data_IF_974432189410
#
_entry.id   IF_974432189410
#
_cell.length_a   1.000
_cell.length_b   1.000
_cell.length_c   1.000
_cell.angle_alpha   90.00
_cell.angle_beta   90.00
_cell.angle_gamma   90.00
#
_symmetry.space_group_name_H-M   'P 1'
#
loop_
_entity.id
_entity.type
_entity.pdbx_description
1 polymer ?
#
# COMPACT_ATOMS: atom_id res chain seq x y z
N UNK A 1 -6.93 -0.42 -33.09
CA UNK A 1 -8.36 -0.17 -31.22
C UNK A 1 -8.30 -1.11 -30.59
N UNK A 2 -7.75 -1.92 -29.70
CA UNK A 2 -8.11 -3.35 -29.30
C UNK A 2 -9.52 -2.76 -27.98
N UNK A 3 -10.19 -3.54 -28.33
CA UNK A 3 -11.52 -3.45 -27.57
C UNK A 3 -11.11 -3.40 -26.20
N UNK A 4 -11.28 -1.86 -25.34
CA UNK A 4 -11.43 -1.98 -24.02
C UNK A 4 -12.65 -2.36 -23.66
N UNK A 5 -12.77 -3.55 -22.97
CA UNK A 5 -13.26 -4.41 -22.60
C UNK A 5 -13.77 -4.38 -21.42
N UNK A 6 -14.74 -4.14 -20.86
CA UNK A 6 -14.88 -3.92 -18.93
C UNK A 6 -14.40 -5.64 -18.57
N UNK A 7 -13.12 -5.95 -17.89
CA UNK A 7 -13.29 -7.18 -17.18
C UNK A 7 -13.84 -7.47 -16.11
N UNK A 8 -15.05 -8.02 -15.49
CA UNK A 8 -15.72 -7.94 -14.79
C UNK A 8 -15.75 -8.84 -13.75
N UNK A 9 -14.18 -10.22 -14.49
CA UNK A 9 -13.73 -11.33 -13.83
C UNK A 9 -12.90 -10.73 -12.82
N UNK A 10 -12.20 -9.58 -13.49
CA UNK A 10 -11.27 -8.81 -12.47
C UNK A 10 -11.37 -9.09 -10.79
N UNK A 11 -12.96 -8.03 -10.75
CA UNK A 11 -13.31 -7.94 -9.63
C UNK A 11 -13.61 -9.01 -8.77
N UNK A 12 -13.81 -9.89 -8.97
CA UNK A 12 -14.07 -11.51 -8.53
C UNK A 12 -12.43 -12.18 -8.20
N UNK A 13 -11.29 -12.23 -8.62
CA UNK A 13 -10.11 -12.31 -8.73
C UNK A 13 -9.35 -12.09 -7.61
N UNK A 14 -8.44 -13.13 -6.74
CA UNK A 14 -7.86 -12.79 -5.62
C UNK A 14 -7.18 -11.75 -6.45
N UNK A 15 -6.69 -10.89 -7.22
CA UNK A 15 -5.71 -9.76 -7.40
C UNK A 15 -6.31 -9.03 -7.40
N UNK A 16 -7.99 -8.54 -7.62
CA UNK A 16 -8.48 -7.64 -7.77
C UNK A 16 -9.12 -7.81 -6.46
N UNK A 17 -9.19 -8.63 -5.84
CA UNK A 17 -9.93 -7.95 -4.30
C UNK A 17 -8.24 -7.80 -3.27
N UNK A 18 -7.32 -8.11 -4.21
CA UNK A 18 -6.19 -8.17 -3.25
C UNK A 18 -5.91 -6.39 -3.33
N UNK A 19 -6.12 -5.92 -4.49
CA UNK A 19 -6.03 -4.48 -5.01
C UNK A 19 -6.73 -3.42 -4.12
N UNK A 20 -7.92 -3.74 -3.92
CA UNK A 20 -8.93 -3.41 -3.18
C UNK A 20 -8.61 -3.23 -1.83
N UNK A 21 -8.58 -4.37 -1.26
CA UNK A 21 -7.75 -4.12 0.28
C UNK A 21 -6.92 -3.07 0.23
N UNK A 22 -5.50 -2.91 -0.58
CA UNK A 22 -4.66 -2.75 0.01
C UNK A 22 -4.76 -1.25 -0.36
N UNK A 23 -5.74 -0.68 -1.42
CA UNK A 23 -6.46 0.72 -1.75
C UNK A 23 -7.37 1.32 -0.17
N UNK A 24 -7.90 0.47 0.11
CA UNK A 24 -8.46 0.77 1.43
C UNK A 24 -7.82 0.69 2.62
N UNK A 25 -6.91 0.26 2.74
CA UNK A 25 -6.02 0.12 4.20
C UNK A 25 -5.38 1.60 3.44
N UNK A 26 -4.68 1.88 2.64
CA UNK A 26 -3.81 2.99 2.28
C UNK A 26 -4.47 4.05 2.48
N UNK A 27 -5.85 3.64 2.04
CA UNK A 27 -6.55 5.42 2.63
C UNK A 27 -6.81 5.32 4.34
N UNK A 28 -6.81 4.27 4.80
CA UNK A 28 -6.70 3.93 6.57
C UNK A 28 -5.35 4.38 7.13
N UNK A 29 -4.00 4.67 6.37
CA UNK A 29 -2.87 4.55 6.65
C UNK A 29 -3.64 6.32 6.69
N UNK A 30 -3.46 6.62 5.49
CA UNK A 30 -3.76 8.38 5.32
C UNK A 30 -4.61 8.96 6.10
N UNK A 31 -5.70 8.86 6.32
CA UNK A 31 -6.19 9.06 7.16
C UNK A 31 -5.79 9.25 8.99
N UNK A 32 -5.09 8.09 9.26
CA UNK A 32 -4.56 7.80 10.78
C UNK A 32 -3.40 9.33 11.01
N UNK A 33 -2.43 8.72 9.69
CA UNK A 33 -1.28 9.47 10.02
C UNK A 33 -1.26 11.05 9.43
N UNK A 34 -2.34 11.41 9.05
CA UNK A 34 -3.02 13.12 8.85
C UNK A 34 -3.76 13.92 9.15
N UNK A 35 -4.73 12.32 9.80
CA UNK A 35 -5.58 13.50 10.71
C UNK A 35 -4.96 13.50 12.31
N UNK A 36 -4.06 13.02 12.82
CA UNK A 36 -3.50 13.28 13.89
C UNK A 36 -2.12 14.28 13.71
N UNK A 37 -2.39 15.64 14.40
CA UNK A 37 -1.04 16.18 15.11
C UNK A 37 -0.28 15.52 15.86
N UNK A 38 0.59 14.82 15.42
CA UNK A 38 1.94 13.96 15.87
C UNK A 38 2.73 15.32 17.22
N UNK A 39 1.88 15.76 17.90
CA UNK A 39 2.61 16.65 19.00
C UNK A 39 3.65 18.01 18.21
N UNK A 40 2.85 18.62 17.23
CA UNK A 40 3.76 19.45 16.35
C UNK A 40 4.45 19.36 14.92
N UNK A 41 4.11 18.20 15.12
CA UNK A 41 4.63 17.43 13.91
C UNK A 41 4.02 17.06 12.86
N UNK A 42 4.16 17.38 11.47
CA UNK A 42 3.37 17.17 10.24
C UNK A 42 3.76 16.16 10.17
N UNK A 43 2.59 15.51 9.21
CA UNK A 43 2.66 14.01 8.12
C UNK A 43 3.76 13.68 7.40
N UNK A 44 4.13 15.14 6.79
CA UNK A 44 5.20 15.34 5.69
C UNK A 44 6.31 15.88 6.36
N UNK A 45 6.42 16.50 7.54
CA UNK A 45 7.08 17.76 8.32
C UNK A 45 8.66 16.94 8.71
N UNK A 46 7.89 15.48 9.41
CA UNK A 46 9.36 14.47 9.78
C UNK A 46 10.02 13.61 9.02
N UNK A 47 11.47 13.37 9.07
CA UNK A 47 11.75 12.38 8.31
C UNK A 47 11.77 11.23 7.90
N UNK A 48 11.34 10.19 9.08
CA UNK A 48 10.63 9.35 9.33
C UNK A 48 8.69 8.93 9.02
N UNK A 49 8.70 9.55 9.64
CA UNK A 49 6.91 10.10 9.33
C UNK A 49 6.59 9.92 8.12
N UNK A 50 7.64 11.06 7.53
CA UNK A 50 6.71 11.70 5.91
C UNK A 50 7.43 10.35 5.21
N UNK A 51 8.53 9.74 5.40
CA UNK A 51 9.02 8.52 4.68
C UNK A 51 7.66 7.53 4.56
N UNK A 52 7.07 7.31 5.59
CA UNK A 52 6.22 6.14 5.55
C UNK A 52 4.51 6.95 4.95
N UNK A 53 4.15 8.14 5.68
CA UNK A 53 3.26 8.90 5.07
C UNK A 53 3.15 9.20 3.14
N UNK A 54 4.00 9.74 2.65
CA UNK A 54 4.77 9.68 1.53
C UNK A 54 4.93 8.91 0.39
N UNK A 55 5.51 7.79 1.20
CA UNK A 55 5.53 6.55 0.29
C UNK A 55 4.04 5.84 0.04
N UNK A 56 3.14 5.49 1.19
CA UNK A 56 2.27 5.34 1.13
C UNK A 56 0.90 5.63 0.18
N UNK A 57 0.99 7.08 0.69
CA UNK A 57 0.32 8.32 -0.39
C UNK A 57 0.61 7.89 -2.17
N UNK A 58 1.80 7.89 -2.38
CA UNK A 58 2.22 7.81 -3.69
C UNK A 58 1.59 6.24 -4.36
N UNK A 59 2.14 5.02 -3.64
CA UNK A 59 1.57 3.99 -3.39
C UNK A 59 0.06 3.71 -3.81
N UNK A 60 -0.94 4.20 -3.27
CA UNK A 60 -2.08 4.87 -2.94
C UNK A 60 -2.88 4.87 -4.36
N UNK A 61 -1.70 5.58 -4.80
CA UNK A 61 -2.37 6.62 -6.15
C UNK A 61 -2.04 5.14 -7.22
N UNK A 62 -0.92 4.96 -7.23
CA UNK A 62 0.04 3.92 -8.45
C UNK A 62 -1.38 2.32 -8.50
N UNK A 63 -1.49 2.12 -7.07
CA UNK A 63 -2.55 1.30 -6.93
C UNK A 63 -4.08 1.30 -7.57
N UNK A 64 -4.33 2.27 -7.27
CA UNK A 64 -5.64 3.14 -8.01
C UNK A 64 -5.83 3.08 -9.40
N UNK A 65 -4.82 3.56 -10.29
CA UNK A 65 -4.16 3.30 -11.28
C UNK A 65 -4.04 2.35 -12.26
N UNK A 66 -3.37 1.34 -11.64
CA UNK A 66 -2.99 -0.39 -12.12
C UNK A 66 -4.57 -0.66 -11.85
N UNK A 67 -5.46 -0.84 -11.02
CA UNK A 67 -7.13 -1.03 -10.39
C UNK A 67 -7.81 -0.67 -12.05
N UNK A 68 -7.86 0.43 -11.94
CA UNK A 68 -8.02 0.88 -12.98
C UNK A 68 -7.77 0.73 -14.38
N UNK A 69 -6.51 -0.01 -14.96
CA UNK A 69 -6.08 -0.42 -15.97
C UNK A 69 -6.00 -2.12 -15.88
N UNK A 70 -6.25 -2.56 -14.98
CA UNK A 70 -6.20 -3.86 -15.41
C UNK A 70 -8.11 -4.06 -15.51
N UNK A 71 -8.71 -3.10 -14.88
CA UNK A 71 -10.29 -3.39 -15.30
C UNK A 71 -10.42 -2.81 -16.28
N UNK A 72 -9.80 -2.04 -17.22
CA UNK A 72 -10.20 -1.58 -18.27
C UNK A 72 -9.25 -3.28 -19.48
N UNK A 73 -8.79 -3.96 -18.84
CA UNK A 73 -8.15 -5.57 -19.61
C UNK A 73 -6.84 -5.32 -20.34
N UNK A 74 -6.02 -4.07 -20.09
CA UNK A 74 -4.60 -3.34 -20.46
C UNK A 74 -3.98 -4.39 -19.49
N UNK A 75 -3.10 -5.68 -19.86
CA UNK A 75 -2.46 -6.70 -19.09
C UNK A 75 -1.40 -6.24 -19.43
N UNK A 76 -0.71 -5.22 -18.11
CA UNK A 76 0.49 -4.83 -18.22
C UNK A 76 1.23 -5.26 -17.31
N UNK A 77 1.53 -7.42 -17.01
CA UNK A 77 1.87 -8.18 -16.10
C UNK A 77 3.01 -7.92 -15.66
N UNK A 78 4.19 -7.18 -16.72
CA UNK A 78 5.30 -7.26 -16.03
C UNK A 78 5.80 -5.96 -15.50
N UNK A 79 4.99 -4.97 -15.52
CA UNK A 79 5.20 -3.39 -15.27
C UNK A 79 4.95 -3.81 -13.34
N UNK A 80 3.66 -4.86 -13.39
CA UNK A 80 3.06 -4.98 -12.11
C UNK A 80 3.74 -5.60 -11.48
N UNK A 81 4.28 -6.75 -11.82
CA UNK A 81 5.29 -7.66 -11.33
C UNK A 81 6.92 -6.91 -10.52
N UNK A 82 7.07 -5.90 -11.41
CA UNK A 82 8.45 -5.17 -10.79
C UNK A 82 7.89 -4.49 -9.62
N UNK A 83 6.60 -3.61 -10.04
CA UNK A 83 6.12 -2.63 -9.05
C UNK A 83 5.78 -3.35 -7.54
N UNK A 84 5.31 -4.77 -7.46
CA UNK A 84 4.79 -5.03 -6.23
C UNK A 84 6.12 -5.38 -5.88
N UNK A 85 7.17 -6.00 -6.01
CA UNK A 85 8.72 -5.75 -5.49
C UNK A 85 9.41 -5.14 -5.17
N UNK A 86 9.25 -4.04 -5.45
CA UNK A 86 9.70 -2.59 -5.47
C UNK A 86 8.98 -2.28 -4.11
N UNK A 87 7.74 -2.30 -4.00
CA UNK A 87 6.83 -1.87 -2.66
C UNK A 87 7.11 -2.72 -1.76
N UNK A 88 7.50 -4.22 -1.95
CA UNK A 88 7.84 -5.25 -0.64
C UNK A 88 8.85 -4.64 0.13
N UNK A 89 9.55 -4.28 -1.12
CA UNK A 89 10.78 -3.65 -0.51
C UNK A 89 10.73 -2.45 0.50
N UNK A 90 10.67 -1.30 -0.43
CA UNK A 90 9.58 -0.22 0.10
C UNK A 90 9.01 -0.13 1.76
N UNK A 91 8.14 -1.21 1.56
CA UNK A 91 7.46 -1.13 2.69
C UNK A 91 7.56 -2.01 4.12
N UNK A 92 8.78 -2.70 3.37
CA UNK A 92 9.44 -3.23 4.45
C UNK A 92 10.92 -2.56 5.18
N UNK A 93 11.18 -1.41 4.31
CA UNK A 93 12.18 -0.34 4.94
C UNK A 93 10.67 0.51 5.95
N UNK A 94 10.13 0.64 5.37
CA UNK A 94 8.87 1.77 5.80
C UNK A 94 8.29 1.34 7.78
N UNK A 95 8.23 0.05 7.76
CA UNK A 95 7.58 -0.66 8.67
C UNK A 95 8.46 -0.51 9.77
N UNK A 96 9.95 -0.84 9.70
CA UNK A 96 11.43 -0.72 10.46
C UNK A 96 11.05 0.97 11.29
N UNK A 97 10.80 1.84 10.19
CA UNK A 97 11.15 3.48 10.37
C UNK A 97 9.85 4.04 11.26
N UNK A 98 8.29 3.38 10.96
CA UNK A 98 7.37 3.41 11.88
C UNK A 98 7.71 3.03 13.52
N UNK A 99 7.97 1.82 13.49
CA UNK A 99 8.59 0.80 14.93
C UNK A 99 9.44 1.99 15.75
N UNK A 100 10.60 2.57 14.98
CA UNK A 100 11.93 3.15 15.42
C UNK A 100 10.87 4.58 15.76
N UNK A 101 10.18 5.75 15.28
CA UNK A 101 9.44 6.31 14.96
C UNK A 101 8.82 6.07 16.55
N UNK A 102 7.62 5.14 16.44
CA UNK A 102 7.21 4.80 18.30
C UNK A 102 7.90 4.62 19.12
N UNK A 103 9.09 3.90 18.99
CA UNK A 103 10.46 3.97 20.28
C UNK A 103 10.60 5.07 20.67
N UNK A 104 10.96 6.48 19.77
CA UNK A 104 11.72 6.86 19.70
C UNK A 104 10.62 8.60 20.97
N UNK A 105 9.52 8.47 20.42
CA UNK A 105 8.45 9.58 21.01
C UNK A 105 8.02 8.74 22.06
N UNK A 106 7.80 7.31 22.51
CA UNK A 106 7.79 6.84 23.50
C UNK A 106 5.90 7.47 23.90
N UNK A 107 5.47 6.95 22.27
CA UNK A 107 3.79 7.46 22.26
C UNK A 107 2.91 6.46 22.19
N UNK A 108 2.06 7.10 23.50
CA UNK A 108 0.93 6.12 24.08
C UNK A 108 -0.27 6.61 23.14
N UNK A 109 -0.15 6.62 21.87
CA UNK A 109 -0.87 7.44 20.60
C UNK A 109 -1.63 5.83 19.69
N UNK A 110 -2.48 5.19 20.36
CA UNK A 110 -3.41 4.22 19.52
C UNK A 110 -3.62 4.48 18.10
N UNK A 111 -3.79 5.60 17.60
CA UNK A 111 -3.29 5.69 16.13
C UNK A 111 -2.61 6.09 15.55
N UNK A 112 -0.71 6.25 15.75
CA UNK A 112 0.03 5.95 15.13
C UNK A 112 0.74 4.35 15.20
N UNK A 113 0.15 3.22 16.82
CA UNK A 113 0.05 1.90 16.92
C UNK A 113 -0.73 1.60 15.65
N UNK A 114 -2.02 1.75 15.35
CA UNK A 114 -2.85 0.96 14.33
C UNK A 114 -2.16 1.26 12.97
N UNK A 115 -1.77 2.67 12.76
CA UNK A 115 -0.77 3.22 11.53
C UNK A 115 0.04 2.06 11.21
N UNK A 116 1.09 1.90 12.34
CA UNK A 116 2.10 1.02 12.27
C UNK A 116 1.52 -0.27 11.67
N UNK A 117 0.80 -0.85 12.49
CA UNK A 117 0.37 -2.29 12.31
C UNK A 117 -0.35 -2.67 10.27
N UNK A 118 -1.01 -1.30 10.18
CA UNK A 118 -1.78 -1.42 8.97
C UNK A 118 -0.70 -1.28 7.97
N UNK A 119 0.52 -0.21 8.02
CA UNK A 119 2.14 -0.58 7.44
C UNK A 119 2.50 -2.47 6.97
N UNK A 120 2.41 -2.29 8.07
CA UNK A 120 3.24 -4.12 8.02
C UNK A 120 1.74 -4.97 7.15
N UNK A 121 0.35 -4.85 7.60
CA UNK A 121 -0.15 -5.40 6.71
C UNK A 121 -0.24 -5.12 5.62
N UNK A 122 0.06 -3.73 4.80
CA UNK A 122 0.22 -3.37 3.18
C UNK A 122 1.61 -4.02 3.46
N UNK A 123 2.82 -4.48 4.08
CA UNK A 123 3.80 -5.03 3.37
C UNK A 123 3.39 -6.57 3.00
N UNK A 124 2.75 -7.11 4.29
CA UNK A 124 1.98 -8.51 3.94
C UNK A 124 1.07 -8.57 2.45
N UNK A 125 0.44 -8.05 2.38
CA UNK A 125 -0.31 -8.14 1.19
C UNK A 125 0.58 -7.83 -0.29
N UNK A 126 1.29 -6.84 -0.18
CA UNK A 126 2.63 -6.34 -1.73
C UNK A 126 3.51 -7.80 -1.48
N UNK A 127 3.65 -8.29 -0.31
CA UNK A 127 4.07 -9.99 -0.56
C UNK A 127 3.45 -11.16 -1.13
N UNK A 128 2.07 -11.12 -0.66
CA UNK A 128 1.04 -12.04 -1.70
C UNK A 128 1.33 -11.76 -2.70
N UNK A 129 0.56 -10.28 -3.19
CA UNK A 129 0.70 -9.95 -4.55
C UNK A 129 2.06 -10.41 -5.31
N UNK A 130 3.01 -10.41 -4.88
CA UNK A 130 4.15 -11.06 -5.45
C UNK A 130 3.96 -11.99 -5.13
N UNK A 131 4.10 -13.24 -4.95
CA UNK A 131 3.60 -14.95 -4.74
C UNK A 131 2.46 -14.99 -6.24
N UNK A 132 1.37 -14.17 -6.09
CA UNK A 132 0.30 -14.72 -6.83
C UNK A 132 0.79 -13.94 -8.26
N UNK A 133 1.85 -12.86 -8.92
CA UNK A 133 2.28 -12.77 -9.80
C UNK A 133 3.20 -13.56 -10.29
N UNK A 134 3.95 -14.15 -9.34
CA UNK A 134 4.89 -15.36 -9.83
C UNK A 134 4.83 -16.69 -10.01
N UNK A 135 3.28 -17.12 -9.80
CA UNK A 135 2.69 -17.88 -9.98
C UNK A 135 2.53 -18.97 -8.65
N UNK A 136 2.92 -18.53 -8.18
CA UNK A 136 3.41 -19.60 -6.51
C UNK A 136 2.06 -19.90 -5.83
N UNK A 137 0.78 -18.35 -6.03
CA UNK A 137 -0.43 -18.57 -4.72
C UNK A 137 -2.02 -18.59 -6.51
N UNK A 138 -2.61 -18.96 -5.88
CA UNK A 138 -3.77 -19.24 -6.75
C UNK A 138 -4.43 -17.66 -6.94
N UNK A 139 -4.85 -17.94 -8.13
CA UNK A 139 -5.77 -16.54 -8.76
C UNK A 139 -7.70 -16.33 -8.29
#
# INVERSE_FOLDING_TARGET
MGDIGINTRYLSSNRGVLKIIQIVVGFIICSLLCASWHGGRSCFGEGRLGYCSGLNFVVLIINIVLFVINFLNILAWRLERVYSVVCTVLFLVASILIVWFIVEVNADRTSLIIAAICIIVEFFLFLWDVKILQGDAPN
#
